data_IF_355921042264
#
_entry.id   IF_355921042264
#
_cell.length_a   1.000
_cell.length_b   1.000
_cell.length_c   1.000
_cell.angle_alpha   90.00
_cell.angle_beta   90.00
_cell.angle_gamma   90.00
#
_symmetry.space_group_name_H-M   'P 1'
#
loop_
_entity.id
_entity.type
_entity.pdbx_description
1 polymer ?
#
# COMPACT_ATOMS: atom_id res chain seq x y z
N UNK A 1 -0.98 -13.93 -7.77
CA UNK A 1 -1.32 -12.98 -7.29
C UNK A 1 -2.33 -12.34 -7.30
N UNK A 2 -3.73 -12.85 -8.20
CA UNK A 2 -4.75 -12.30 -8.32
C UNK A 2 -5.61 -12.02 -6.92
N UNK A 3 -5.19 -13.23 -5.93
CA UNK A 3 -5.86 -13.28 -4.58
C UNK A 3 -5.32 -11.82 -3.89
N UNK A 4 -4.22 -10.93 -3.92
CA UNK A 4 -4.05 -10.03 -3.40
C UNK A 4 -4.61 -8.42 -3.65
N UNK A 5 -5.18 -8.93 -5.52
CA UNK A 5 -5.97 -7.68 -6.06
C UNK A 5 -7.15 -7.59 -5.38
N UNK A 6 -7.75 -8.70 -5.23
CA UNK A 6 -9.54 -8.99 -4.65
C UNK A 6 -9.25 -8.83 -2.95
N UNK A 7 -8.16 -9.37 -2.18
CA UNK A 7 -7.91 -8.39 -0.94
C UNK A 7 -8.01 -6.99 -0.86
N UNK A 8 -7.35 -6.14 -1.74
CA UNK A 8 -7.60 -5.63 -1.89
C UNK A 8 -8.98 -4.39 -1.99
N UNK A 9 -9.24 -4.89 -2.96
CA UNK A 9 -10.63 -4.54 -3.68
C UNK A 9 -12.18 -4.82 -2.16
N UNK A 10 -11.45 -5.56 -1.18
CA UNK A 10 -12.50 -5.61 -0.03
C UNK A 10 -12.29 -4.33 1.10
N UNK A 11 -11.06 -4.34 0.95
CA UNK A 11 -10.31 -3.05 1.83
C UNK A 11 -10.61 -1.88 1.34
N UNK A 12 -10.89 -1.94 -0.12
CA UNK A 12 -10.53 -0.44 -0.72
C UNK A 12 -12.19 -0.21 -0.49
N UNK A 13 -13.52 -1.11 -0.39
CA UNK A 13 -14.91 -0.92 -0.53
C UNK A 13 -15.06 -1.11 1.35
N UNK A 14 -14.43 -1.32 1.78
CA UNK A 14 -14.56 -0.66 3.26
C UNK A 14 -14.31 0.81 3.91
N UNK A 15 -13.16 1.13 3.20
CA UNK A 15 -12.88 2.23 2.79
C UNK A 15 -14.03 3.12 2.26
N UNK A 16 -14.45 2.98 1.46
CA UNK A 16 -15.52 3.71 0.62
C UNK A 16 -16.89 3.63 1.13
N UNK A 17 -17.00 3.00 2.01
CA UNK A 17 -18.52 2.35 3.10
C UNK A 17 -18.27 3.75 3.89
N UNK A 18 -17.04 4.09 4.54
CA UNK A 18 -16.44 4.88 5.47
C UNK A 18 -17.06 6.55 5.36
N UNK A 19 -16.06 6.57 3.89
CA UNK A 19 -16.57 7.98 3.46
C UNK A 19 -18.32 8.42 2.91
N UNK A 20 -18.80 7.05 2.48
CA UNK A 20 -20.49 6.96 1.96
C UNK A 20 -21.12 7.14 3.96
N UNK A 21 -20.64 6.92 4.44
CA UNK A 21 -21.21 6.86 5.79
C UNK A 21 -20.92 8.37 6.42
N UNK A 22 -20.00 9.17 6.28
CA UNK A 22 -19.44 10.38 6.36
C UNK A 22 -20.54 11.41 5.62
N UNK A 23 -20.89 11.31 4.60
CA UNK A 23 -21.40 11.69 3.62
C UNK A 23 -23.35 11.84 3.56
N UNK A 24 -23.59 10.60 4.18
CA UNK A 24 -25.00 10.10 4.70
C UNK A 24 -25.25 11.24 6.24
N UNK A 25 -23.95 10.76 7.23
CA UNK A 25 -24.19 11.48 8.58
C UNK A 25 -24.39 13.62 8.42
N UNK A 26 -23.62 13.41 7.37
CA UNK A 26 -23.46 15.05 7.27
C UNK A 26 -24.48 15.85 6.54
N UNK A 27 -25.24 14.67 6.12
CA UNK A 27 -26.55 15.88 5.21
C UNK A 27 -27.82 15.54 6.03
N UNK A 28 -27.22 14.79 6.84
CA UNK A 28 -28.76 14.70 8.55
C UNK A 28 -28.64 15.14 9.70
N UNK A 29 -27.19 16.13 9.19
CA UNK A 29 -26.70 16.90 10.67
C UNK A 29 -26.07 18.45 10.59
N UNK A 30 -26.18 18.80 10.71
CA UNK A 30 -25.91 20.55 11.45
C UNK A 30 -24.22 20.44 11.20
N UNK A 31 -23.93 21.82 10.90
CA UNK A 31 -22.32 21.96 11.13
C UNK A 31 -21.65 21.87 12.36
N UNK A 32 -22.28 21.64 13.26
CA UNK A 32 -21.97 21.65 14.18
C UNK A 32 -21.12 20.48 14.74
N UNK A 33 -21.71 19.26 14.47
CA UNK A 33 -20.96 18.03 14.59
C UNK A 33 -19.75 18.04 13.55
N UNK A 34 -18.72 17.78 14.43
CA UNK A 34 -17.41 17.60 13.35
C UNK A 34 -17.46 16.37 12.79
N UNK A 35 -17.30 15.95 11.99
CA UNK A 35 -17.09 14.74 11.37
C UNK A 35 -15.36 14.66 10.41
N UNK A 36 -14.96 15.18 10.71
CA UNK A 36 -13.47 15.46 9.89
C UNK A 36 -12.61 14.10 10.60
N UNK A 37 -12.84 13.52 11.53
CA UNK A 37 -12.70 11.98 12.02
C UNK A 37 -12.50 11.29 11.19
N UNK A 38 -13.52 11.03 10.90
CA UNK A 38 -13.59 9.68 9.92
C UNK A 38 -13.31 10.39 8.59
N UNK A 39 -13.14 11.12 7.60
CA UNK A 39 -12.51 11.54 6.80
C UNK A 39 -10.96 11.11 7.37
N UNK A 40 -10.43 11.48 8.01
CA UNK A 40 -9.32 10.88 8.77
C UNK A 40 -8.64 9.54 8.80
N UNK A 41 -9.77 8.65 9.22
CA UNK A 41 -9.85 7.70 9.59
C UNK A 41 -10.08 6.71 7.95
N UNK A 42 -10.71 7.33 7.34
CA UNK A 42 -10.89 6.90 5.76
C UNK A 42 -9.55 6.81 4.80
N UNK A 43 -8.70 7.98 5.18
CA UNK A 43 -7.19 8.05 4.27
C UNK A 43 -6.32 7.54 5.22
N UNK A 44 -6.26 7.30 6.24
CA UNK A 44 -5.52 6.46 6.92
C UNK A 44 -5.74 4.92 6.76
N UNK A 45 -6.91 4.11 6.49
CA UNK A 45 -7.55 3.08 6.03
C UNK A 45 -7.25 2.80 4.62
N UNK A 46 -7.44 3.76 3.88
CA UNK A 46 -6.67 3.37 2.05
C UNK A 46 -5.54 3.41 1.99
N UNK A 47 -4.60 4.49 2.78
CA UNK A 47 -3.19 3.82 2.80
C UNK A 47 -2.69 2.83 3.13
N UNK A 48 -3.31 2.08 4.00
CA UNK A 48 -2.98 0.68 4.99
C UNK A 48 -3.72 -0.32 4.12
N UNK A 49 -4.72 -0.15 3.20
CA UNK A 49 -5.23 -1.03 2.35
C UNK A 49 -3.81 -1.32 1.25
N UNK A 50 -3.34 -0.20 0.53
CA UNK A 50 -2.28 -0.12 -0.56
C UNK A 50 -1.10 -0.77 0.53
N UNK A 51 -0.72 -0.49 1.53
CA UNK A 51 0.53 -0.99 2.48
C UNK A 51 0.28 -2.74 2.17
N UNK A 52 -1.04 -3.18 2.66
CA UNK A 52 -0.98 -4.46 2.78
C UNK A 52 -1.25 -5.46 1.37
N UNK A 53 -2.24 -4.38 0.71
CA UNK A 53 -1.24 -4.91 -1.25
C UNK A 53 -0.06 -4.93 -1.41
N UNK A 54 1.03 -4.61 -1.57
CA UNK A 54 2.05 -4.25 -1.96
C UNK A 54 3.05 -5.34 -0.84
N UNK A 55 2.73 -5.69 0.34
CA UNK A 55 3.26 -6.77 0.98
C UNK A 55 2.88 -7.97 0.31
N UNK A 56 1.38 -8.41 0.38
CA UNK A 56 0.97 -9.28 -0.19
C UNK A 56 1.18 -9.66 -1.65
N UNK A 57 1.05 -8.85 -2.71
CA UNK A 57 1.76 -9.04 -3.78
C UNK A 57 3.13 -9.40 -4.14
N UNK A 58 4.31 -8.92 -3.21
CA UNK A 58 5.52 -9.40 -3.19
C UNK A 58 5.72 -10.46 -3.21
N UNK A 59 5.03 -11.15 -1.62
CA UNK A 59 5.16 -11.93 -1.51
C UNK A 59 4.97 -13.25 -1.67
N UNK A 60 3.37 -13.13 -2.29
CA UNK A 60 3.29 -13.97 -3.52
C UNK A 60 3.88 -14.47 -4.69
N UNK A 61 4.68 -12.86 -5.36
CA UNK A 61 5.20 -12.91 -6.49
C UNK A 61 6.77 -13.72 -6.28
N UNK A 62 7.14 -13.05 -5.08
CA UNK A 62 8.23 -14.56 -4.48
C UNK A 62 8.51 -15.94 -4.81
N UNK A 63 7.08 -16.03 -4.38
CA UNK A 63 6.94 -17.35 -3.95
C UNK A 63 6.90 -18.08 -5.31
N UNK A 64 6.06 -17.46 -6.01
CA UNK A 64 6.45 -17.80 -7.90
C UNK A 64 7.83 -17.97 -8.24
N UNK A 65 8.53 -16.71 -7.95
CA UNK A 65 9.85 -16.70 -9.01
C UNK A 65 10.45 -18.03 -7.91
N UNK A 66 10.53 -18.01 -6.30
CA UNK A 66 11.21 -19.79 -5.64
C UNK A 66 11.03 -20.86 -6.25
N UNK A 67 9.30 -21.18 -6.78
CA UNK A 67 9.03 -22.15 -7.30
C UNK A 67 8.93 -22.61 -8.94
N UNK A 68 10.06 -21.05 -9.59
CA UNK A 68 9.98 -20.71 -11.16
C UNK A 68 8.89 -21.11 -12.03
N UNK A 69 7.74 -20.89 -11.34
CA UNK A 69 6.50 -20.02 -12.14
C UNK A 69 6.87 -18.66 -12.45
N UNK A 70 7.60 -17.77 -11.95
CA UNK A 70 8.14 -16.67 -12.46
C UNK A 70 9.79 -16.56 -12.71
N UNK A 71 9.59 -15.54 -13.59
CA UNK A 71 11.56 -15.66 -13.52
C UNK A 71 12.47 -14.14 -12.12
N UNK A 72 13.14 -15.14 -11.90
CA UNK A 72 14.38 -14.66 -10.74
C UNK A 72 14.59 -13.48 -10.86
N UNK A 73 14.29 -12.35 -10.16
CA UNK A 73 14.97 -11.24 -10.95
C UNK A 73 16.68 -11.10 -9.68
N UNK A 74 17.28 -10.17 -10.34
CA UNK A 74 18.41 -9.37 -9.63
C UNK A 74 18.22 -9.78 -7.90
N UNK A 75 17.01 -8.49 -7.82
CA UNK A 75 16.77 -8.58 -6.01
C UNK A 75 16.28 -9.82 -5.76
N UNK A 76 15.69 -10.63 -6.42
CA UNK A 76 15.44 -11.57 -5.38
C UNK A 76 16.83 -12.68 -5.33
N UNK A 77 17.28 -13.16 -6.21
CA UNK A 77 18.92 -13.80 -5.80
C UNK A 77 19.36 -13.02 -4.86
N UNK A 78 19.57 -11.77 -4.20
CA UNK A 78 19.99 -11.34 -3.57
C UNK A 78 19.32 -10.80 -2.48
N UNK A 79 18.34 -11.55 -2.41
CA UNK A 79 17.33 -11.50 -1.06
C UNK A 79 18.16 -12.39 0.06
N UNK A 80 18.48 -12.16 1.14
CA UNK A 80 19.43 -12.79 2.39
C UNK A 80 18.39 -13.41 2.91
N UNK A 81 18.61 -14.97 3.60
CA UNK A 81 17.76 -15.67 4.24
C UNK A 81 18.64 -15.83 6.03
N UNK A 82 18.13 -15.69 6.74
CA UNK A 82 18.38 -16.30 8.04
C UNK A 82 19.46 -17.65 7.79
N UNK A 83 20.44 -18.24 8.46
CA UNK A 83 20.64 -19.40 8.61
C UNK A 83 19.95 -20.40 8.95
N UNK A 84 18.83 -19.70 10.33
CA UNK A 84 17.89 -20.71 10.36
C UNK A 84 16.64 -21.49 9.98
N UNK A 85 16.47 -20.49 8.58
CA UNK A 85 15.08 -20.84 7.49
C UNK A 85 16.14 -21.66 6.60
N UNK A 86 17.32 -21.45 6.22
CA UNK A 86 18.42 -21.86 5.23
C UNK A 86 18.57 -23.56 6.17
N UNK A 87 18.14 -23.77 7.09
CA UNK A 87 18.16 -25.32 8.13
C UNK A 87 17.04 -25.56 7.75
N UNK A 88 15.94 -25.34 8.55
CA UNK A 88 14.59 -25.86 8.07
C UNK A 88 14.32 -26.22 6.32
N UNK A 89 14.88 -25.31 5.33
CA UNK A 89 14.48 -25.75 4.11
C UNK A 89 14.87 -26.87 3.96
N UNK A 90 16.59 -27.25 3.94
CA UNK A 90 16.70 -28.66 4.28
C UNK A 90 16.24 -29.69 5.02
N UNK A 91 15.62 -29.14 5.80
CA UNK A 91 15.33 -30.75 7.03
C UNK A 91 13.81 -30.72 6.09
N UNK A 92 12.90 -30.01 5.45
CA UNK A 92 11.61 -29.98 4.55
C UNK A 92 11.47 -29.53 3.48
N UNK A 93 12.47 -30.23 2.63
CA UNK A 93 12.61 -29.54 0.96
C UNK A 93 11.41 -29.22 0.35
N UNK A 94 10.21 -29.61 0.82
CA UNK A 94 8.93 -29.63 0.23
C UNK A 94 7.86 -29.18 0.52
N UNK A 95 8.39 -27.82 1.51
CA UNK A 95 7.04 -26.69 2.16
C UNK A 95 7.97 -25.27 1.52
N UNK A 96 7.24 -24.80 1.40
CA UNK A 96 7.44 -23.16 0.70
C UNK A 96 7.47 -22.28 2.31
N UNK A 97 6.81 -22.90 3.42
CA UNK A 97 6.75 -22.24 4.73
C UNK A 97 7.65 -21.73 4.81
N UNK A 98 8.58 -22.41 4.94
CA UNK A 98 9.95 -21.50 5.32
C UNK A 98 10.04 -20.22 4.93
N UNK A 99 9.91 -19.79 3.52
CA UNK A 99 10.14 -18.83 2.83
C UNK A 99 8.96 -17.94 3.12
N UNK A 100 7.73 -18.59 2.94
CA UNK A 100 6.52 -17.44 3.61
C UNK A 100 6.74 -16.75 4.77
N UNK A 101 7.60 -17.80 5.83
CA UNK A 101 7.75 -17.16 6.97
C UNK A 101 8.75 -16.05 6.97
N UNK A 102 9.98 -16.27 6.34
CA UNK A 102 11.12 -15.38 6.40
C UNK A 102 10.68 -13.92 5.57
N UNK A 103 10.01 -14.37 4.27
CA UNK A 103 9.49 -12.88 3.81
C UNK A 103 8.60 -11.74 4.90
N UNK A 104 7.86 -13.06 5.43
CA UNK A 104 6.55 -12.24 6.39
C UNK A 104 7.50 -11.71 7.59
N UNK A 105 8.64 -12.30 8.09
CA UNK A 105 9.09 -11.78 9.40
C UNK A 105 10.09 -10.74 9.03
N UNK A 106 11.10 -10.58 7.59
CA UNK A 106 11.61 -9.20 7.25
C UNK A 106 10.70 -8.20 6.96
N UNK A 107 9.43 -8.65 6.18
CA UNK A 107 8.18 -7.78 5.69
C UNK A 107 7.71 -6.98 6.75
N UNK A 108 7.49 -7.66 7.66
CA UNK A 108 6.29 -6.97 8.38
C UNK A 108 6.56 -6.22 9.58
N UNK A 109 7.87 -5.39 9.72
CA UNK A 109 8.07 -4.27 10.31
C UNK A 109 8.32 -2.97 9.18
N UNK A 110 8.35 -3.40 7.82
CA UNK A 110 8.72 -2.02 7.01
C UNK A 110 7.36 -1.79 6.21
N UNK A 111 7.00 -0.37 5.83
CA UNK A 111 5.71 0.39 5.53
C UNK A 111 6.15 0.16 4.02
N UNK A 112 5.55 -0.05 3.47
CA UNK A 112 5.63 0.10 1.74
C UNK A 112 4.52 1.12 1.16
N UNK A 113 4.59 2.16 1.29
CA UNK A 113 3.72 3.25 0.77
C UNK A 113 4.59 4.18 -0.12
N UNK A 114 5.87 4.69 0.57
CA UNK A 114 6.45 5.41 -0.21
C UNK A 114 6.70 5.01 -1.64
N UNK A 115 6.39 5.97 -2.74
CA UNK A 115 7.09 5.48 -3.73
C UNK A 115 8.40 4.59 -4.64
N UNK A 116 9.98 4.76 -3.60
CA UNK A 116 10.37 4.25 -3.79
C UNK A 116 10.71 2.93 -2.83
N UNK A 117 9.95 2.68 -2.07
CA UNK A 117 9.87 1.79 -1.33
C UNK A 117 8.55 0.51 -2.24
N UNK A 118 7.86 1.52 -2.68
CA UNK A 118 7.26 -0.30 -3.17
C UNK A 118 8.13 0.04 -4.42
N UNK A 119 8.82 0.71 -5.50
CA UNK A 119 9.39 0.11 -6.17
C UNK A 119 10.31 -0.95 -5.51
N UNK A 120 11.54 -0.48 -4.67
CA UNK A 120 12.23 -1.67 -3.76
C UNK A 120 11.75 -2.93 -3.68
N UNK A 121 10.43 -2.99 -3.22
CA UNK A 121 9.53 -4.32 -3.27
C UNK A 121 9.16 -4.93 -4.34
N UNK A 122 8.40 -4.21 -5.19
CA UNK A 122 8.19 -4.61 -6.68
C UNK A 122 9.64 -5.56 -7.61
N UNK A 123 10.51 -4.75 -7.21
CA UNK A 123 11.93 -5.05 -7.77
C UNK A 123 12.34 -6.86 -7.45
N UNK A 124 11.99 -7.15 -5.85
CA UNK A 124 11.49 -8.64 -5.91
C UNK A 124 11.35 -9.60 -6.65
N UNK A 125 10.22 -9.13 -7.51
CA UNK A 125 9.06 -9.77 -8.59
C UNK A 125 9.51 -9.44 -9.88
N UNK A 126 9.58 -8.40 -10.37
CA UNK A 126 9.72 -8.24 -11.77
C UNK A 126 10.78 -6.65 -11.90
N UNK A 127 11.54 -6.99 -12.89
CA UNK A 127 12.69 -5.96 -13.17
C UNK A 127 11.78 -4.58 -14.04
N UNK A 128 10.60 -4.58 -13.81
CA UNK A 128 9.99 -3.33 -14.63
C UNK A 128 10.53 -2.29 -14.18
N UNK A 129 10.01 -1.08 -14.82
CA UNK A 129 10.68 0.13 -14.36
C UNK A 129 8.80 1.21 -13.86
N UNK A 130 8.97 0.52 -12.43
CA UNK A 130 7.92 0.61 -12.15
C UNK A 130 6.88 2.10 -12.78
N UNK A 131 7.70 3.34 -12.06
CA UNK A 131 6.82 4.36 -12.11
C UNK A 131 6.70 4.95 -13.69
N UNK A 132 7.68 4.25 -14.58
CA UNK A 132 7.36 4.75 -16.30
C UNK A 132 5.72 4.16 -16.19
N UNK A 133 6.08 2.82 -16.17
CA UNK A 133 5.01 2.10 -16.85
C UNK A 133 3.63 2.13 -15.66
N UNK A 134 3.47 2.47 -14.76
CA UNK A 134 2.51 2.69 -14.04
C UNK A 134 1.46 4.24 -14.60
N UNK A 135 2.48 4.94 -14.79
CA UNK A 135 1.84 6.70 -15.12
C UNK A 135 1.72 6.77 -16.46
N UNK A 136 2.00 5.50 -17.40
CA UNK A 136 1.56 5.73 -19.10
C UNK A 136 0.16 5.28 -18.51
N UNK A 137 -0.24 3.79 -17.92
CA UNK A 137 -1.71 3.52 -17.83
C UNK A 137 -2.45 4.13 -16.50
N UNK A 138 -1.87 5.56 -16.02
CA UNK A 138 -2.91 6.53 -15.09
C UNK A 138 -2.88 7.84 -15.85
N UNK A 139 -2.54 8.05 -17.11
CA UNK A 139 -2.36 9.06 -17.71
C UNK A 139 -1.50 10.06 -17.28
N UNK A 140 -0.22 10.17 -16.22
CA UNK A 140 0.43 10.63 -15.37
C UNK A 140 1.89 11.12 -15.86
N UNK A 141 2.50 11.79 -16.12
CA UNK A 141 4.25 11.94 -15.44
C UNK A 141 4.44 10.83 -14.53
N UNK A 142 5.75 10.21 -14.82
CA UNK A 142 6.44 9.34 -13.15
C UNK A 142 6.51 10.20 -12.17
N UNK A 143 6.83 11.64 -12.23
CA UNK A 143 7.30 11.92 -11.03
C UNK A 143 5.96 12.64 -10.43
N UNK A 144 5.48 13.30 -10.94
CA UNK A 144 3.71 13.67 -10.61
C UNK A 144 2.97 12.63 -10.01
N UNK A 145 3.21 11.15 -10.47
CA UNK A 145 2.50 10.01 -9.92
C UNK A 145 3.01 9.50 -8.88
N UNK A 146 4.43 9.81 -8.48
CA UNK A 146 5.29 9.78 -6.85
C UNK A 146 4.40 10.97 -6.20
N UNK A 147 5.00 12.01 -6.45
CA UNK A 147 4.45 13.18 -5.61
C UNK A 147 3.58 13.26 -4.83
N UNK A 148 2.13 13.25 -6.03
CA UNK A 148 0.98 12.66 -5.58
C UNK A 148 0.29 11.29 -4.38
N UNK A 149 1.55 10.94 -4.75
CA UNK A 149 1.88 9.24 -4.06
C UNK A 149 2.14 9.46 -2.42
N UNK A 150 3.27 10.72 -2.28
CA UNK A 150 4.20 11.28 -1.60
C UNK A 150 3.08 12.54 -0.90
N UNK A 151 2.19 12.87 -0.80
CA UNK A 151 1.43 14.16 -0.81
C UNK A 151 0.75 13.38 0.50
N UNK A 152 -0.20 11.79 -0.42
CA UNK A 152 -1.08 11.12 0.66
C UNK A 152 -0.45 10.40 1.51
N UNK A 153 0.79 10.01 1.49
CA UNK A 153 1.39 9.10 2.54
C UNK A 153 1.89 10.26 3.89
N UNK A 154 2.58 11.56 3.47
CA UNK A 154 2.85 12.21 4.26
C UNK A 154 1.30 13.16 5.34
N UNK A 155 0.75 13.20 4.42
CA UNK A 155 -0.99 13.45 5.39
C UNK A 155 -1.29 12.49 6.03
N UNK A 156 -1.21 11.39 5.95
CA UNK A 156 -1.64 10.29 6.91
C UNK A 156 -0.87 9.60 7.69
N UNK A 157 0.62 10.15 7.50
CA UNK A 157 1.74 9.94 8.74
C UNK A 157 1.28 10.96 9.63
N UNK A 158 0.92 12.75 9.13
CA UNK A 158 0.46 13.31 10.36
C UNK A 158 -0.65 13.30 11.12
N UNK A 159 -1.62 12.19 10.59
CA UNK A 159 -2.56 11.60 11.50
C UNK A 159 -2.19 10.53 12.13
N UNK A 160 -2.00 9.70 11.59
CA UNK A 160 -1.60 8.51 12.40
C UNK A 160 -0.73 8.39 13.66
N UNK A 161 0.38 9.20 13.05
CA UNK A 161 1.94 9.19 13.95
C UNK A 161 2.22 10.80 14.82
N UNK A 162 0.92 11.94 14.46
CA UNK A 162 1.54 13.49 14.70
C UNK A 162 0.13 13.60 15.16
N UNK A 163 -1.39 12.20 15.86
CA UNK A 163 -2.00 12.56 16.63
C UNK A 163 -3.11 14.12 15.54
N UNK A 164 -2.35 14.48 14.50
CA UNK A 164 -2.64 15.52 13.09
C UNK A 164 -2.77 16.68 13.84
N UNK A 165 -2.11 17.59 14.84
CA UNK A 165 -2.01 18.41 15.22
C UNK A 165 -1.02 19.46 14.20
N UNK A 166 -2.02 20.41 14.34
CA UNK A 166 -0.60 21.69 13.25
C UNK A 166 -0.03 22.31 14.39
N UNK A 167 1.38 22.04 14.17
CA UNK A 167 1.77 23.16 14.82
C UNK A 167 2.47 24.75 14.81
N UNK A 168 1.56 24.75 13.15
CA UNK A 168 1.63 26.22 12.98
C UNK A 168 0.11 27.30 13.86
N UNK A 169 -0.46 26.78 14.24
CA UNK A 169 -2.12 27.29 15.06
C UNK A 169 -2.34 26.07 16.51
N UNK A 170 -2.03 26.58 17.86
CA UNK A 170 -1.92 26.03 18.72
C UNK A 170 -3.46 25.58 19.04
N UNK A 171 -3.25 24.27 19.21
CA UNK A 171 -4.92 23.47 19.46
C UNK A 171 -5.60 22.93 18.63
N UNK A 172 -5.30 23.25 17.51
CA UNK A 172 -5.54 22.57 15.83
C UNK A 172 -5.62 21.74 15.18
N UNK A 173 -5.87 21.26 14.20
CA UNK A 173 -5.80 19.97 13.81
C UNK A 173 -5.47 20.41 12.12
N UNK A 174 -4.51 19.77 11.63
CA UNK A 174 -4.70 20.11 9.66
C UNK A 174 -6.13 19.72 9.48
N UNK A 175 -6.46 21.23 8.77
CA UNK A 175 -7.66 20.78 7.77
C UNK A 175 -7.52 19.44 7.09
N UNK A 176 -9.11 19.02 6.67
CA UNK A 176 -9.26 17.71 5.69
C UNK A 176 -10.73 18.24 4.82
N UNK A 177 -10.79 17.76 3.76
CA UNK A 177 -11.73 17.75 3.33
C UNK A 177 -12.06 16.68 3.06
N UNK A 178 -13.87 16.23 2.21
CA UNK A 178 -14.11 15.09 1.49
C UNK A 178 -13.70 14.90 0.08
N UNK A 179 -13.54 15.88 -0.57
CA UNK A 179 -12.78 16.36 -2.06
C UNK A 179 -11.62 15.51 -2.02
N UNK A 180 -10.72 16.22 -0.85
CA UNK A 180 -9.10 15.26 -0.85
C UNK A 180 -8.99 13.99 -0.91
N UNK A 181 -9.77 13.50 0.41
CA UNK A 181 -9.74 12.47 0.82
C UNK A 181 -10.43 11.53 -0.21
N UNK A 182 -11.42 11.96 -1.19
CA UNK A 182 -12.13 11.26 -2.52
C UNK A 182 -11.06 11.08 -3.09
N UNK A 183 -10.64 12.25 -3.82
CA UNK A 183 -9.36 12.01 -4.43
C UNK A 183 -8.11 11.12 -4.32
N UNK A 184 -8.34 11.15 -3.36
CA UNK A 184 -6.85 10.45 -2.46
C UNK A 184 -7.09 9.00 -2.68
N UNK A 185 -7.89 8.16 -2.15
CA UNK A 185 -8.83 6.44 -2.18
C UNK A 185 -9.12 6.74 -3.99
N UNK A 186 -9.35 7.27 -4.37
CA UNK A 186 -9.69 6.91 -6.03
C UNK A 186 -8.29 6.76 -6.35
N UNK A 187 -7.26 7.63 -5.98
CA UNK A 187 -6.08 7.60 -6.98
C UNK A 187 -5.09 6.42 -6.33
N UNK A 188 -5.42 6.13 -5.02
CA UNK A 188 -4.69 4.57 -4.62
C UNK A 188 -5.09 3.54 -5.28
N UNK A 189 -6.68 3.08 -5.59
CA UNK A 189 -6.67 2.29 -6.51
C UNK A 189 -6.71 2.55 -7.63
N UNK A 190 -6.23 3.70 -8.31
CA UNK A 190 -5.55 3.49 -9.61
C UNK A 190 -4.38 2.73 -9.57
N UNK A 191 -4.10 3.29 -8.68
CA UNK A 191 -2.07 2.97 -8.67
C UNK A 191 -1.78 1.96 -8.09
N UNK A 192 -3.02 0.67 -7.75
CA UNK A 192 -3.01 -0.96 -7.36
C UNK A 192 -3.65 -1.18 -8.57
N UNK A 193 -4.24 -1.11 -8.78
CA UNK A 193 -4.75 -1.42 -10.02
C UNK A 193 -3.75 -1.71 -11.63
N UNK A 194 -2.99 -0.63 -11.63
CA UNK A 194 -2.05 -0.01 -12.79
C UNK A 194 -0.26 -0.96 -11.96
N UNK A 195 -0.48 -0.77 -10.86
CA UNK A 195 0.73 -1.81 -10.78
C UNK A 195 0.08 -2.97 -10.73
N UNK A 196 -0.57 -3.63 -10.39
CA UNK A 196 -1.54 -5.08 -10.66
C UNK A 196 -1.28 -5.85 -12.21
N UNK A 197 -1.43 -4.62 -12.97
CA UNK A 197 -1.88 -4.98 -14.62
C UNK A 197 0.00 -4.63 -15.06
N UNK A 198 0.93 -4.23 -14.54
CA UNK A 198 2.22 -4.36 -14.98
C UNK A 198 3.13 -4.72 -14.58
N UNK A 199 2.75 -5.79 -13.58
CA UNK A 199 3.25 -7.07 -13.14
C UNK A 199 3.17 -8.40 -12.43
N UNK A 200 1.39 -8.60 -13.04
CA UNK A 200 0.98 -9.84 -13.18
C UNK A 200 1.59 -11.01 -14.22
#
# INVERSE_FOLDING_TARGET
MQSALNQFQENITRVRSLGSLYKRIRNQTTSILDLSDILRAELVLGVSALDQYIHEITRIGMIEAYKNNRNQTDAFKKFDCSLENIIQSHQDPSTITWLDNEIRKKHGWLAFEQPDKIADAIRLISDVKLWEEVSVLINKNPQDTKDKLKEIVIRRNKIAHEADIDHSHPNTLWPIDEKYVDESINFIEQIVNAIHNVIK
#
